data_IF_634820774500
#
_entry.id   IF_634820774500
#
_cell.length_a   1.000
_cell.length_b   1.000
_cell.length_c   1.000
_cell.angle_alpha   90.00
_cell.angle_beta   90.00
_cell.angle_gamma   90.00
#
_symmetry.space_group_name_H-M   'P 1'
#
loop_
_entity.id
_entity.type
_entity.pdbx_description
1 polymer ?
#
# COMPACT_ATOMS: atom_id res chain seq x y z
N UNK A 1 15.63 8.52 -0.37
CA UNK A 1 15.17 7.00 0.11
C UNK A 1 15.53 6.00 0.94
N UNK A 2 15.09 6.25 2.30
CA UNK A 2 15.68 5.15 3.33
C UNK A 2 15.01 4.15 3.23
N UNK A 3 16.03 2.48 3.06
CA UNK A 3 15.54 1.76 2.91
C UNK A 3 14.69 1.19 4.51
N UNK A 4 13.69 0.23 4.20
CA UNK A 4 12.39 0.47 5.17
C UNK A 4 12.29 -0.75 5.64
N UNK A 5 13.33 -1.89 5.14
CA UNK A 5 13.16 -3.09 5.73
C UNK A 5 14.46 -3.61 5.85
N UNK A 6 15.03 -4.16 6.82
CA UNK A 6 16.01 -4.98 7.23
C UNK A 6 15.97 -6.28 7.55
N UNK A 7 16.81 -7.20 7.24
CA UNK A 7 16.97 -8.65 6.98
C UNK A 7 18.42 -8.55 7.45
N UNK A 8 18.38 -9.51 8.50
CA UNK A 8 19.84 -9.96 9.06
C UNK A 8 19.60 -11.88 8.76
N UNK A 9 21.05 -12.28 8.51
CA UNK A 9 20.59 -13.96 8.67
C UNK A 9 22.04 -14.24 9.36
N UNK A 10 22.23 -15.40 10.08
CA UNK A 10 23.33 -15.78 11.07
C UNK A 10 23.26 -17.34 11.44
N UNK A 11 24.46 -18.14 11.11
CA UNK A 11 24.13 -19.33 11.36
C UNK A 11 24.64 -19.49 13.00
N UNK A 12 24.49 -19.96 14.45
CA UNK A 12 25.49 -20.22 15.46
C UNK A 12 24.90 -21.15 16.51
N UNK A 13 25.60 -21.64 16.59
CA UNK A 13 25.75 -23.24 17.14
C UNK A 13 24.46 -24.49 16.56
N UNK A 14 24.36 -24.02 14.57
CA UNK A 14 23.71 -25.20 14.41
C UNK A 14 21.90 -24.62 14.27
N UNK A 15 21.89 -23.29 14.42
CA UNK A 15 20.54 -22.94 14.39
C UNK A 15 20.79 -21.74 13.20
N UNK A 16 19.96 -21.39 12.56
CA UNK A 16 19.52 -20.46 11.72
C UNK A 16 18.79 -18.80 12.20
N UNK A 17 20.02 -18.27 12.93
CA UNK A 17 19.31 -16.87 13.16
C UNK A 17 18.60 -15.99 12.07
N UNK A 18 17.25 -15.72 12.20
CA UNK A 18 16.81 -14.35 11.50
C UNK A 18 16.37 -13.51 11.82
N UNK A 19 16.45 -11.92 11.02
CA UNK A 19 15.60 -11.07 11.92
C UNK A 19 14.97 -10.43 10.79
N UNK A 20 13.85 -9.71 10.69
CA UNK A 20 12.95 -8.89 10.14
C UNK A 20 12.52 -8.26 10.94
N UNK A 21 13.03 -6.71 10.61
CA UNK A 21 12.98 -5.45 11.38
C UNK A 21 11.93 -4.19 9.91
N UNK A 22 11.12 -3.47 10.54
CA UNK A 22 10.64 -2.91 9.49
C UNK A 22 9.57 -3.11 8.39
N UNK A 23 9.20 -2.59 7.31
CA UNK A 23 8.00 -2.85 6.41
C UNK A 23 8.39 -4.48 6.01
N UNK A 24 7.27 -5.17 5.58
CA UNK A 24 7.14 -6.25 5.05
C UNK A 24 6.80 -6.09 3.36
N UNK A 25 7.58 -6.08 2.63
CA UNK A 25 7.82 -5.28 1.40
C UNK A 25 8.16 -6.39 0.24
N UNK A 26 6.72 -6.63 -1.00
CA UNK A 26 6.97 -7.13 -1.57
C UNK A 26 8.38 -7.64 -2.32
N UNK A 27 8.62 -8.82 -2.81
CA UNK A 27 10.02 -9.04 -3.40
C UNK A 27 11.50 -9.03 -2.73
N UNK A 28 10.95 -8.21 -1.32
CA UNK A 28 12.40 -8.45 -0.47
C UNK A 28 12.36 -8.91 0.47
N UNK A 29 11.20 -9.53 1.61
CA UNK A 29 11.33 -10.78 2.35
C UNK A 29 11.45 -12.14 2.19
N UNK A 30 10.36 -12.81 1.52
CA UNK A 30 10.38 -14.01 1.31
C UNK A 30 11.67 -14.24 -0.18
N UNK A 31 11.88 -13.64 -0.55
CA UNK A 31 13.12 -14.02 -1.57
C UNK A 31 14.34 -14.33 -0.79
N UNK A 32 14.75 -13.17 0.39
CA UNK A 32 15.71 -13.20 1.79
C UNK A 32 15.88 -14.64 2.61
N UNK A 33 14.54 -14.84 2.93
CA UNK A 33 14.23 -15.96 3.83
C UNK A 33 14.80 -17.06 2.99
N UNK A 34 13.72 -17.33 1.61
CA UNK A 34 14.51 -18.41 0.94
C UNK A 34 16.22 -18.76 0.38
N UNK A 35 16.47 -17.50 0.41
CA UNK A 35 18.05 -17.71 0.15
C UNK A 35 19.18 -18.18 1.47
N UNK A 36 19.24 -17.50 2.52
CA UNK A 36 19.15 -18.13 3.61
C UNK A 36 18.40 -19.45 4.24
N UNK A 37 17.66 -20.10 3.85
CA UNK A 37 17.03 -21.46 4.22
C UNK A 37 17.48 -22.23 3.35
N UNK A 38 17.63 -21.85 2.13
CA UNK A 38 18.62 -23.01 1.33
C UNK A 38 19.73 -23.20 1.80
N UNK A 39 20.48 -22.16 2.26
CA UNK A 39 22.03 -22.13 2.63
C UNK A 39 21.92 -22.99 3.69
N UNK A 40 21.06 -23.02 4.63
CA UNK A 40 21.36 -23.31 6.47
C UNK A 40 20.86 -25.15 6.04
N UNK A 41 19.54 -25.44 4.99
CA UNK A 41 19.53 -26.61 4.71
C UNK A 41 20.54 -27.53 3.86
N UNK A 42 21.21 -26.80 2.66
CA UNK A 42 22.61 -27.32 2.26
C UNK A 42 23.65 -27.67 3.25
N UNK A 43 23.37 -26.99 4.67
CA UNK A 43 24.35 -27.58 5.23
C UNK A 43 23.59 -28.35 6.77
N UNK A 44 22.43 -29.18 6.37
CA UNK A 44 21.87 -29.75 7.52
C UNK A 44 21.40 -28.89 8.35
N UNK A 45 20.85 -27.83 8.69
CA UNK A 45 20.56 -27.00 9.59
C UNK A 45 19.46 -26.73 9.18
N UNK A 46 18.04 -27.09 10.07
CA UNK A 46 16.87 -27.34 9.71
C UNK A 46 16.03 -27.24 11.45
N UNK A 47 16.87 -25.92 11.78
CA UNK A 47 15.96 -25.14 13.09
C UNK A 47 16.42 -23.65 12.72
N UNK A 48 15.40 -22.48 13.30
CA UNK A 48 15.13 -21.76 12.61
C UNK A 48 14.75 -20.83 14.36
N UNK A 49 15.48 -19.97 14.73
CA UNK A 49 15.00 -18.40 15.76
C UNK A 49 14.57 -17.35 14.59
N UNK A 50 13.51 -16.44 14.67
CA UNK A 50 13.25 -15.47 14.09
C UNK A 50 12.63 -14.60 14.73
N UNK A 51 13.81 -13.30 15.16
CA UNK A 51 13.44 -12.09 15.89
C UNK A 51 12.11 -11.15 14.30
N UNK A 52 11.09 -11.02 14.91
CA UNK A 52 10.51 -9.66 14.10
C UNK A 52 9.96 -8.58 15.53
N UNK A 53 10.60 -7.39 14.21
CA UNK A 53 9.96 -6.37 15.02
C UNK A 53 9.81 -5.40 13.67
N UNK A 54 7.95 -5.70 13.67
CA UNK A 54 7.78 -5.16 12.15
C UNK A 54 6.06 -4.74 12.36
N UNK A 55 5.78 -3.40 11.65
CA UNK A 55 4.69 -2.58 10.95
C UNK A 55 3.41 -3.87 10.51
N UNK A 56 4.40 -4.76 10.20
CA UNK A 56 3.37 -5.52 8.77
C UNK A 56 4.06 -5.36 7.12
N UNK A 57 3.02 -5.31 6.65
CA UNK A 57 2.92 -5.02 5.00
C UNK A 57 2.31 -6.02 4.15
N UNK A 58 2.87 -6.37 3.35
CA UNK A 58 1.87 -7.04 1.79
C UNK A 58 2.07 -8.62 2.68
N UNK A 59 0.37 -8.92 2.36
CA UNK A 59 -0.04 -10.34 2.77
C UNK A 59 0.69 -11.29 2.26
N UNK A 60 0.79 -11.02 0.83
CA UNK A 60 1.46 -12.43 -0.02
C UNK A 60 2.67 -12.56 0.34
N UNK A 61 3.78 -11.66 0.39
CA UNK A 61 4.86 -11.52 1.05
C UNK A 61 5.60 -12.32 2.08
N UNK A 62 4.25 -11.77 3.57
CA UNK A 62 3.84 -12.37 4.53
C UNK A 62 4.05 -13.98 4.18
N UNK A 63 2.83 -14.44 3.84
CA UNK A 63 2.55 -15.84 3.69
C UNK A 63 3.63 -17.13 2.79
N UNK A 64 4.58 -16.13 2.01
CA UNK A 64 5.56 -16.76 1.29
C UNK A 64 6.56 -16.93 1.49
N UNK A 65 7.19 -15.87 2.58
CA UNK A 65 7.99 -16.11 3.86
C UNK A 65 7.45 -16.96 5.00
N UNK A 66 6.30 -17.58 5.72
CA UNK A 66 6.18 -18.00 6.29
C UNK A 66 6.30 -20.15 5.74
N UNK A 67 5.92 -19.86 3.90
CA UNK A 67 6.06 -20.85 3.32
C UNK A 67 7.42 -21.20 3.41
N UNK A 68 8.48 -20.27 3.15
CA UNK A 68 9.36 -20.92 3.28
C UNK A 68 10.58 -21.26 4.21
N UNK A 69 10.01 -20.92 5.47
CA UNK A 69 9.90 -21.36 7.13
C UNK A 69 9.68 -22.12 7.38
N UNK A 70 8.48 -22.71 6.74
CA UNK A 70 7.74 -24.43 7.45
C UNK A 70 8.25 -25.70 6.60
N UNK A 71 10.10 -24.85 5.86
CA UNK A 71 10.94 -26.37 5.47
C UNK A 71 11.91 -26.51 5.87
N UNK A 72 11.66 -25.74 7.28
CA UNK A 72 12.24 -26.05 8.50
C UNK A 72 11.62 -26.78 9.77
N UNK A 73 12.72 -27.48 10.18
CA UNK A 73 11.70 -28.44 11.18
C UNK A 73 11.09 -27.86 12.70
N UNK A 74 11.78 -27.15 12.63
CA UNK A 74 11.27 -26.33 13.85
C UNK A 74 12.22 -24.64 13.64
N UNK A 75 11.12 -23.49 13.84
CA UNK A 75 11.07 -22.30 13.69
C UNK A 75 10.45 -21.73 15.40
N UNK A 76 11.30 -20.86 16.02
CA UNK A 76 11.08 -20.33 17.43
C UNK A 76 11.12 -18.72 17.01
N UNK A 77 10.31 -17.96 17.05
CA UNK A 77 9.35 -16.40 17.05
C UNK A 77 10.13 -15.88 18.40
N UNK A 78 10.69 -14.74 17.95
CA UNK A 78 11.18 -13.72 19.45
C UNK A 78 10.17 -12.46 18.77
N UNK A 79 9.66 -11.92 19.97
CA UNK A 79 8.93 -10.55 19.00
C UNK A 79 9.70 -9.28 19.69
N UNK A 80 10.39 -8.62 19.14
CA UNK A 80 10.91 -7.25 19.44
C UNK A 80 9.92 -6.29 19.94
N UNK A 81 10.25 -5.34 19.63
CA UNK A 81 8.94 -4.09 19.91
C UNK A 81 7.92 -4.05 19.73
N UNK A 82 7.43 -4.64 18.64
CA UNK A 82 6.24 -4.41 17.49
C UNK A 82 6.17 -5.60 16.76
N UNK A 83 4.84 -6.24 16.66
CA UNK A 83 4.50 -6.85 15.62
C UNK A 83 2.93 -6.88 15.41
N UNK A 84 2.61 -5.98 13.97
CA UNK A 84 1.62 -5.60 13.90
C UNK A 84 0.78 -5.93 12.01
N UNK A 85 -0.17 -5.90 11.97
CA UNK A 85 -0.66 -6.79 10.60
C UNK A 85 -0.14 -7.88 10.36
N UNK A 86 0.48 -7.56 9.24
CA UNK A 86 0.85 -9.01 8.51
C UNK A 86 1.84 -9.68 9.29
N UNK A 87 2.81 -8.96 9.74
CA UNK A 87 3.83 -9.97 11.21
C UNK A 87 2.97 -10.68 11.87
N UNK A 88 1.91 -10.77 12.32
CA UNK A 88 1.23 -10.96 13.95
C UNK A 88 0.96 -12.79 12.87
N UNK A 89 1.02 -12.77 11.09
CA UNK A 89 0.47 -14.31 10.57
C UNK A 89 1.36 -15.35 10.86
N UNK A 90 2.83 -14.38 11.19
CA UNK A 90 3.62 -15.72 11.01
C UNK A 90 3.78 -16.39 12.42
N UNK A 91 3.10 -15.37 14.08
CA UNK A 91 2.78 -16.40 15.02
C UNK A 91 1.69 -17.16 15.11
N UNK A 92 0.91 -16.98 14.03
CA UNK A 92 -0.11 -18.47 13.80
C UNK A 92 0.06 -19.64 12.97
N UNK A 93 1.70 -19.75 12.62
CA UNK A 93 1.78 -20.56 12.08
C UNK A 93 2.92 -21.44 13.09
N UNK A 94 3.78 -20.31 13.94
CA UNK A 94 5.22 -20.93 14.80
C UNK A 94 4.51 -20.61 16.27
N UNK A 95 5.65 -21.71 16.92
CA UNK A 95 5.61 -20.78 18.06
C UNK A 95 6.63 -19.90 18.70
N UNK A 96 5.74 -18.69 19.21
CA UNK A 96 5.89 -17.06 19.86
C UNK A 96 6.51 -17.39 21.25
N UNK A 97 7.63 -16.93 21.61
CA UNK A 97 7.53 -15.56 22.65
C UNK A 97 7.98 -14.02 21.90
N UNK A 98 7.57 -13.69 23.39
CA UNK A 98 8.04 -11.94 23.19
C UNK A 98 8.69 -11.51 24.33
N UNK A 99 9.11 -9.75 24.42
CA UNK A 99 9.74 -9.28 25.50
C UNK A 99 8.72 -8.95 26.23
N UNK A 100 8.58 -8.47 27.33
CA UNK A 100 7.24 -8.14 27.85
C UNK A 100 7.13 -6.27 27.68
N UNK A 101 7.53 -5.30 26.78
CA UNK A 101 7.52 -4.54 25.89
C UNK A 101 6.93 -4.63 25.07
N UNK A 102 6.92 -5.88 24.40
CA UNK A 102 6.34 -6.08 23.21
C UNK A 102 4.86 -5.59 22.88
N UNK A 103 4.59 -4.62 21.75
CA UNK A 103 3.16 -4.62 21.32
C UNK A 103 2.57 -5.13 20.17
N UNK A 104 1.47 -5.55 19.87
CA UNK A 104 0.75 -6.43 18.90
C UNK A 104 -0.34 -6.13 18.41
N UNK A 105 -0.42 -6.04 16.73
CA UNK A 105 -1.85 -5.42 16.58
C UNK A 105 -2.28 -6.23 14.97
N UNK A 106 -3.28 -6.75 15.26
CA UNK A 106 -4.52 -7.50 14.17
C UNK A 106 -5.40 -6.44 13.87
N UNK A 107 -5.71 -6.73 12.51
CA UNK A 107 -6.57 -5.64 11.75
C UNK A 107 -7.02 -6.82 10.86
N UNK A 108 -8.65 -6.20 9.94
CA UNK A 108 -8.68 -6.64 8.56
C UNK A 108 -7.69 -6.49 7.56
N UNK A 109 -7.51 -7.53 6.42
CA UNK A 109 -6.88 -7.48 5.24
C UNK A 109 -7.20 -5.81 4.54
N UNK A 110 -6.83 -5.44 4.46
CA UNK A 110 -6.95 -3.61 3.33
C UNK A 110 -6.60 -3.93 1.52
N UNK A 111 -7.22 -3.56 1.00
CA UNK A 111 -6.55 -3.87 -0.46
C UNK A 111 -7.33 -2.05 -0.90
N UNK A 112 -6.51 -1.56 -2.20
CA UNK A 112 -6.93 -1.01 -2.95
C UNK A 112 -7.32 -1.39 -4.27
N UNK A 113 -8.20 -1.19 -4.59
CA UNK A 113 -9.11 -1.20 -6.27
C UNK A 113 -9.67 -0.34 -7.34
N UNK A 114 -9.19 -0.32 -8.13
CA UNK A 114 -9.69 0.63 -9.15
C UNK A 114 -10.03 0.08 -10.64
N UNK A 115 -10.90 0.34 -11.34
CA UNK A 115 -11.36 -0.46 -12.40
C UNK A 115 -12.59 -0.21 -12.78
N UNK A 116 -13.12 -1.03 -14.03
CA UNK A 116 -14.41 -1.40 -14.18
C UNK A 116 -15.61 -2.27 -13.38
N UNK A 117 -16.88 -2.20 -13.13
CA UNK A 117 -17.23 -3.02 -12.29
C UNK A 117 -16.86 -4.72 -12.23
N UNK A 118 -16.15 -4.97 -13.22
CA UNK A 118 -15.85 -6.19 -13.32
C UNK A 118 -15.06 -6.84 -12.96
N UNK A 119 -14.08 -5.94 -12.82
CA UNK A 119 -12.67 -5.99 -12.06
C UNK A 119 -12.56 -5.32 -10.71
N UNK A 120 -13.40 -4.75 -10.13
CA UNK A 120 -13.99 -4.17 -8.58
C UNK A 120 -14.51 -5.78 -8.55
N UNK A 121 -15.21 -6.22 -8.59
CA UNK A 121 -15.88 -6.96 -8.23
C UNK A 121 -15.10 -8.37 -8.12
N UNK A 122 -14.00 -8.77 -8.97
CA UNK A 122 -12.71 -9.38 -9.12
C UNK A 122 -12.12 -9.21 -7.51
N UNK A 123 -11.09 -7.87 -7.53
CA UNK A 123 -11.16 -7.71 -6.68
C UNK A 123 -11.48 -7.82 -5.12
N UNK A 124 -13.05 -7.65 -5.01
CA UNK A 124 -13.13 -7.69 -3.73
C UNK A 124 -13.41 -8.99 -3.31
N UNK A 125 -13.61 -10.29 -4.44
CA UNK A 125 -13.20 -11.12 -4.40
C UNK A 125 -12.41 -12.00 -4.28
N UNK A 126 -11.16 -11.61 -4.42
CA UNK A 126 -9.93 -11.90 -3.68
C UNK A 126 -9.55 -11.48 -2.87
N UNK A 127 -10.19 -10.27 -2.44
CA UNK A 127 -9.87 -9.84 -0.81
C UNK A 127 -11.21 -10.45 0.21
N UNK A 128 -11.81 -11.20 -0.31
CA UNK A 128 -12.84 -11.78 0.62
C UNK A 128 -12.34 -13.03 0.62
N UNK A 129 -11.61 -13.55 -0.38
CA UNK A 129 -11.09 -15.18 0.55
C UNK A 129 -9.56 -14.87 1.31
N UNK A 130 -8.76 -13.91 0.96
CA UNK A 130 -7.82 -13.14 1.75
C UNK A 130 -8.06 -12.95 3.14
N UNK A 131 -9.43 -12.03 3.50
CA UNK A 131 -10.20 -11.95 4.58
C UNK A 131 -10.20 -13.64 5.58
N UNK A 132 -10.87 -13.97 4.89
CA UNK A 132 -11.25 -15.59 5.31
C UNK A 132 -9.81 -16.91 5.76
N UNK A 133 -8.94 -16.41 4.99
CA UNK A 133 -7.77 -17.26 5.31
C UNK A 133 -6.84 -16.60 6.96
N UNK A 134 -6.70 -15.61 6.66
CA UNK A 134 -6.43 -15.12 8.00
C UNK A 134 -7.76 -15.04 8.74
N UNK A 135 -9.07 -14.64 8.85
CA UNK A 135 -9.53 -15.10 9.83
C UNK A 135 -9.99 -16.57 10.38
N UNK A 136 -9.70 -18.09 10.08
CA UNK A 136 -9.58 -19.26 9.93
C UNK A 136 -8.43 -19.24 10.94
N UNK A 137 -7.20 -18.32 10.32
CA UNK A 137 -5.87 -18.46 10.86
C UNK A 137 -5.84 -17.72 12.79
N UNK A 138 -6.18 -16.79 12.47
CA UNK A 138 -6.27 -16.27 14.09
C UNK A 138 -7.48 -16.80 14.99
N UNK A 139 -8.59 -17.46 14.43
CA UNK A 139 -9.40 -17.98 15.20
C UNK A 139 -8.93 -19.53 15.85
N UNK A 140 -7.97 -19.91 14.53
CA UNK A 140 -8.01 -21.16 15.22
C UNK A 140 -6.25 -20.67 16.31
N UNK A 141 -5.70 -19.92 16.19
CA UNK A 141 -4.65 -19.35 16.86
C UNK A 141 -4.77 -18.78 18.16
N UNK A 142 -6.13 -17.91 18.19
CA UNK A 142 -5.94 -17.24 19.45
C UNK A 142 -7.64 -18.37 20.35
N UNK A 143 -7.66 -19.50 19.76
CA UNK A 143 -8.57 -20.24 19.81
C UNK A 143 -9.82 -19.54 20.47
N UNK A 144 -10.81 -18.49 19.57
CA UNK A 144 -12.38 -18.34 19.74
C UNK A 144 -12.42 -18.80 18.05
N UNK A 145 -13.95 -18.27 18.50
CA UNK A 145 -14.66 -18.35 16.71
C UNK A 145 -14.32 -17.33 15.86
N UNK A 146 -14.75 -17.89 14.65
CA UNK A 146 -14.48 -16.54 13.32
C UNK A 146 -15.17 -15.59 13.45
N UNK A 147 -16.53 -15.54 14.03
CA UNK A 147 -17.32 -14.31 14.50
C UNK A 147 -16.77 -13.30 15.12
N UNK A 148 -15.99 -13.78 16.91
CA UNK A 148 -15.35 -13.24 17.34
C UNK A 148 -14.10 -12.48 17.22
N UNK A 149 -13.65 -13.07 15.67
CA UNK A 149 -12.72 -12.23 14.84
C UNK A 149 -13.07 -11.82 14.72
N UNK A 150 -14.14 -11.59 13.49
CA UNK A 150 -14.56 -10.16 13.43
C UNK A 150 -15.10 -9.04 14.11
N UNK A 151 -15.42 -9.50 15.51
CA UNK A 151 -15.61 -8.21 16.56
C UNK A 151 -14.49 -7.52 16.78
N UNK A 152 -13.17 -8.05 16.64
CA UNK A 152 -11.91 -8.10 16.97
C UNK A 152 -11.52 -7.03 16.05
N UNK A 153 -11.68 -7.29 14.63
CA UNK A 153 -11.69 -6.65 13.45
C UNK A 153 -12.52 -5.10 13.05
N UNK A 154 -13.71 -4.77 14.40
CA UNK A 154 -14.31 -3.50 13.81
C UNK A 154 -12.99 -2.57 14.15
N UNK A 155 -12.02 -2.84 14.82
CA UNK A 155 -11.39 -1.54 14.51
C UNK A 155 -10.02 -2.14 13.98
N UNK A 156 -8.48 -1.38 15.06
CA UNK A 156 -7.37 -1.93 15.01
C UNK A 156 -7.39 -2.24 16.63
N UNK A 157 -7.07 -3.55 16.37
CA UNK A 157 -7.15 -4.34 17.70
C UNK A 157 -5.61 -4.55 18.16
N UNK A 158 -5.69 -3.90 19.35
CA UNK A 158 -4.23 -3.98 20.22
C UNK A 158 -4.07 -4.63 21.52
N UNK A 159 -2.86 -5.11 21.41
CA UNK A 159 -3.05 -6.47 22.65
C UNK A 159 -1.42 -5.97 22.84
N UNK A 160 -1.07 -5.68 24.66
CA UNK A 160 0.36 -6.33 25.07
C UNK A 160 0.60 -7.65 24.93
N UNK A 161 2.24 -7.41 25.63
CA UNK A 161 2.78 -9.16 25.77
C UNK A 161 1.50 -9.85 26.83
N UNK A 162 0.84 -9.01 27.78
CA UNK A 162 0.27 -10.45 28.68
C UNK A 162 -1.13 -10.50 28.17
N UNK A 163 -1.97 -9.52 27.73
CA UNK A 163 -3.30 -10.29 26.29
C UNK A 163 -2.51 -11.10 25.50
N UNK A 164 -1.87 -10.57 24.54
CA UNK A 164 -1.10 -11.41 23.59
C UNK A 164 -1.10 -12.99 24.09
N UNK A 165 -0.23 -13.15 25.23
CA UNK A 165 0.15 -14.33 25.94
C UNK A 165 -1.54 -15.22 26.81
N UNK A 166 -2.22 -14.04 27.18
CA UNK A 166 -3.71 -14.53 27.77
C UNK A 166 -4.64 -15.08 26.55
N UNK A 167 -4.73 -14.33 25.00
CA UNK A 167 -5.28 -14.96 24.14
C UNK A 167 -4.47 -16.00 23.63
N UNK A 168 -3.81 -17.13 23.48
CA UNK A 168 -2.58 -17.59 23.04
C UNK A 168 -1.79 -17.16 21.93
N UNK A 169 -1.84 -16.07 21.58
CA UNK A 169 -1.19 -15.55 20.55
C UNK A 169 0.87 -15.88 20.38
N UNK A 170 0.74 -15.36 21.66
CA UNK A 170 2.45 -15.42 22.46
C UNK A 170 2.28 -17.38 23.08
N UNK A 171 3.01 -18.13 23.72
CA UNK A 171 3.27 -19.16 24.48
C UNK A 171 4.07 -18.47 25.82
N UNK A 172 5.14 -17.47 25.52
CA UNK A 172 5.74 -16.92 26.58
C UNK A 172 6.18 -15.56 26.57
N UNK A 173 6.26 -15.20 27.95
CA UNK A 173 6.73 -13.55 27.96
C UNK A 173 8.15 -13.55 28.40
N UNK A 174 9.02 -13.35 28.07
CA UNK A 174 10.60 -12.82 28.32
C UNK A 174 10.58 -11.24 29.31
N UNK A 175 10.80 -11.29 30.74
CA UNK A 175 11.19 -10.34 31.44
C UNK A 175 12.44 -9.74 31.25
N UNK A 176 12.92 -9.58 30.11
CA UNK A 176 13.78 -8.33 30.15
C UNK A 176 13.53 -7.35 29.47
N UNK A 177 14.00 -5.66 29.49
CA UNK A 177 14.28 -4.69 28.99
C UNK A 177 14.90 -4.72 27.34
N UNK A 178 14.70 -4.45 26.32
CA UNK A 178 14.94 -4.48 25.19
C UNK A 178 15.10 -2.81 24.89
N UNK A 179 16.59 -2.41 24.48
CA UNK A 179 16.58 -1.43 23.64
C UNK A 179 15.93 -1.31 22.50
N UNK A 180 14.87 0.05 22.75
CA UNK A 180 14.14 0.94 21.28
C UNK A 180 14.80 1.86 21.21
N UNK A 181 14.96 1.79 19.59
CA UNK A 181 15.43 2.80 18.88
C UNK A 181 15.04 3.55 18.13
N UNK A 182 14.85 5.14 17.29
CA UNK A 182 13.94 6.25 17.10
C UNK A 182 13.15 5.04 15.78
N UNK A 183 14.06 4.57 15.13
CA UNK A 183 13.52 3.99 13.76
C UNK A 183 12.09 2.95 13.88
N UNK A 184 12.24 2.15 15.60
CA UNK A 184 11.01 1.31 16.47
C UNK A 184 10.06 1.83 16.62
N UNK A 185 10.60 3.63 17.30
CA UNK A 185 9.43 4.62 17.57
C UNK A 185 8.75 4.73 16.21
N UNK A 186 9.47 5.37 15.72
CA UNK A 186 8.92 6.01 13.64
C UNK A 186 7.58 5.21 13.52
N UNK A 187 8.08 3.71 13.87
CA UNK A 187 7.46 2.50 13.39
C UNK A 187 5.98 2.52 14.30
N UNK A 188 6.09 2.57 15.06
CA UNK A 188 5.25 2.42 16.26
C UNK A 188 3.91 3.38 16.23
N UNK A 189 4.57 4.80 15.86
CA UNK A 189 3.68 5.99 15.87
C UNK A 189 3.19 5.92 14.14
N UNK A 190 3.58 5.24 13.46
CA UNK A 190 3.11 5.59 11.97
C UNK A 190 1.91 4.37 11.72
N UNK A 191 1.88 3.25 12.71
CA UNK A 191 0.94 2.43 12.67
C UNK A 191 -0.07 2.31 13.57
N UNK A 192 0.08 3.66 14.47
CA UNK A 192 -0.98 4.30 15.75
C UNK A 192 -1.04 3.43 16.93
N UNK A 193 -0.04 2.78 17.09
CA UNK A 193 0.37 2.19 18.35
C UNK A 193 -0.22 3.20 19.68
N UNK A 194 -1.30 2.77 20.45
CA UNK A 194 -1.15 3.53 21.93
C UNK A 194 -0.65 4.10 22.70
N UNK A 195 0.71 2.87 22.90
CA UNK A 195 1.15 2.98 23.50
C UNK A 195 2.62 3.00 23.06
N UNK A 196 3.07 4.23 22.58
CA UNK A 196 4.74 4.87 22.01
C UNK A 196 5.81 4.42 23.16
N UNK A 197 6.90 3.90 23.75
CA UNK A 197 7.56 3.99 24.46
C UNK A 197 9.20 4.88 23.89
N UNK A 198 9.70 5.87 25.09
CA UNK A 198 10.63 6.94 24.37
C UNK A 198 11.91 6.02 24.12
N UNK A 199 12.46 6.16 22.91
CA UNK A 199 13.65 5.50 22.55
C UNK A 199 14.67 5.47 23.65
N UNK A 200 15.25 4.39 24.15
CA UNK A 200 16.69 4.20 24.67
C UNK A 200 17.58 4.83 24.31
N UNK A 201 18.19 5.65 25.52
CA UNK A 201 19.28 6.73 25.06
C UNK A 201 20.61 5.64 24.80
N UNK A 202 21.00 5.19 23.56
CA UNK A 202 22.07 5.04 23.53
C UNK A 202 22.87 4.70 24.64
N UNK A 203 22.74 3.97 25.29
CA UNK A 203 24.48 3.55 26.30
C UNK A 203 25.78 3.63 25.30
N UNK A 204 26.06 4.79 25.62
CA UNK A 204 27.68 5.20 25.01
C UNK A 204 28.49 4.07 25.48
N UNK A 205 29.06 3.25 24.98
CA UNK A 205 29.81 2.56 25.31
C UNK A 205 30.52 2.94 26.03
N UNK A 206 31.11 2.97 27.02
CA UNK A 206 31.70 4.22 27.91
C UNK A 206 32.79 3.21 28.87
N UNK A 207 33.37 1.68 27.60
CA UNK A 207 34.53 1.05 27.88
C UNK A 207 35.99 2.03 27.44
N UNK A 208 35.61 3.25 27.86
CA UNK A 208 37.25 3.69 27.90
C UNK A 208 36.84 4.97 28.74
N UNK A 209 37.58 5.21 29.76
CA UNK A 209 38.28 6.24 30.86
C UNK A 209 38.41 7.16 29.88
N UNK A 210 37.77 8.15 29.98
CA UNK A 210 38.03 9.84 30.27
C UNK A 210 36.98 10.75 30.10
N UNK A 211 36.97 11.69 31.06
CA UNK A 211 35.84 12.95 31.20
C UNK A 211 36.05 13.62 29.74
N UNK A 212 35.40 13.19 28.90
CA UNK A 212 35.65 14.11 27.64
C UNK A 212 34.03 14.72 28.27
N UNK A 213 34.30 16.19 28.46
CA UNK A 213 33.51 17.39 28.34
C UNK A 213 33.48 17.05 26.37
N UNK A 214 32.01 17.48 26.15
CA UNK A 214 32.13 18.03 24.82
C UNK A 214 32.84 19.07 24.50
N UNK A 215 33.89 19.21 23.30
CA UNK A 215 34.60 20.61 23.27
C UNK A 215 33.59 21.55 22.67
N UNK A 216 32.95 22.34 23.44
CA UNK A 216 32.01 23.39 23.18
C UNK A 216 32.80 24.18 21.90
N UNK A 217 34.02 24.25 21.90
CA UNK A 217 34.25 25.01 20.44
C UNK A 217 34.46 24.60 19.31
N UNK A 218 34.56 23.15 19.43
CA UNK A 218 33.79 22.18 17.99
C UNK A 218 32.25 22.26 17.60
N UNK A 219 31.43 22.19 18.86
CA UNK A 219 29.99 22.48 18.48
C UNK A 219 29.54 23.83 18.20
N UNK A 220 30.51 25.32 18.91
CA UNK A 220 30.70 26.46 17.85
C UNK A 220 30.61 26.59 16.89
N UNK A 221 32.21 25.96 16.16
CA UNK A 221 32.22 25.71 14.58
C UNK A 221 31.67 24.98 13.97
N UNK A 222 30.67 24.19 14.11
CA UNK A 222 29.69 23.27 13.49
C UNK A 222 28.49 23.73 13.16
N UNK A 223 28.05 24.87 14.72
CA UNK A 223 26.91 25.31 14.14
C UNK A 223 27.11 27.04 13.46
N UNK A 224 28.44 26.93 12.97
CA UNK A 224 28.38 28.65 12.90
C UNK A 224 28.60 29.92 13.90
N UNK A 225 29.04 29.51 15.17
CA UNK A 225 28.29 30.19 16.07
C UNK A 225 29.93 31.22 16.31
N UNK A 226 29.78 32.08 16.89
CA UNK A 226 31.25 32.80 17.98
C UNK A 226 32.04 31.55 18.57
N UNK A 227 33.23 31.78 18.59
CA UNK A 227 33.92 31.19 19.41
C UNK A 227 33.72 31.52 21.10
N UNK A 228 33.38 32.69 20.80
CA UNK A 228 32.74 33.15 22.75
C UNK A 228 31.33 33.01 22.89
N UNK A 229 30.33 32.40 21.99
CA UNK A 229 29.36 31.94 22.67
C UNK A 229 29.19 31.10 23.65
N UNK A 230 28.25 31.27 24.21
CA UNK A 230 27.89 30.65 25.79
C UNK A 230 27.08 29.37 25.68
N UNK A 231 27.65 28.19 26.61
CA UNK A 231 26.71 27.12 26.62
C UNK A 231 25.46 26.88 26.35
N UNK A 232 25.10 27.93 27.18
CA UNK A 232 23.31 27.91 27.50
C UNK A 232 23.05 28.16 25.48
N UNK A 233 23.81 29.81 24.91
CA UNK A 233 23.60 29.92 23.40
C UNK A 233 23.65 28.38 22.32
N UNK A 234 24.79 27.84 22.49
CA UNK A 234 24.71 26.68 22.09
C UNK A 234 23.60 25.90 22.35
N UNK A 235 23.21 25.59 22.90
CA UNK A 235 22.07 24.54 23.90
C UNK A 235 20.61 25.18 23.06
N UNK A 236 20.28 26.57 23.39
CA UNK A 236 19.31 27.19 22.77
C UNK A 236 19.21 27.05 20.94
N UNK A 237 20.80 27.24 20.27
CA UNK A 237 20.74 27.08 18.88
C UNK A 237 20.58 25.69 18.18
N UNK A 238 20.80 24.68 19.07
CA UNK A 238 20.74 22.83 18.64
C UNK A 238 19.23 23.08 18.86
N UNK A 239 18.25 23.31 20.35
CA UNK A 239 16.84 23.39 19.98
C UNK A 239 16.27 24.14 18.96
N UNK A 240 16.58 25.07 19.02
CA UNK A 240 16.00 25.84 17.35
C UNK A 240 16.19 25.18 16.21
N UNK A 241 17.50 24.59 15.66
CA UNK A 241 17.37 23.52 14.61
C UNK A 241 17.01 22.54 14.57
N UNK A 242 16.81 21.55 15.46
CA UNK A 242 15.73 20.54 15.87
C UNK A 242 14.24 20.76 15.67
N UNK A 243 13.98 22.28 16.33
CA UNK A 243 12.30 22.45 16.01
C UNK A 243 12.45 22.96 14.54
N UNK A 244 13.64 23.59 13.93
CA UNK A 244 13.02 23.95 12.64
C UNK A 244 13.54 22.57 11.58
N UNK A 245 13.94 21.57 11.91
CA UNK A 245 14.20 20.45 11.14
C UNK A 245 12.92 18.99 10.89
N UNK A 246 12.38 19.68 12.32
CA UNK A 246 10.71 18.69 12.53
C UNK A 246 9.66 19.66 11.26
N UNK A 247 9.61 21.07 11.45
CA UNK A 247 9.27 22.09 11.39
C UNK A 247 9.44 21.53 9.62
N UNK A 248 10.38 21.34 8.99
CA UNK A 248 10.93 21.32 8.18
C UNK A 248 10.21 20.05 7.60
N UNK A 249 10.46 18.90 8.17
CA UNK A 249 9.70 17.50 7.69
C UNK A 249 8.15 17.13 7.55
N UNK A 250 7.54 18.44 8.88
CA UNK A 250 6.06 18.51 8.91
C UNK A 250 5.62 19.09 7.75
N UNK A 251 6.32 20.23 7.03
CA UNK A 251 5.93 20.72 5.94
C UNK A 251 6.63 20.51 4.43
N UNK A 252 7.29 19.11 4.41
CA UNK A 252 7.47 18.74 3.38
C UNK A 252 6.73 17.85 3.32
N UNK A 253 6.01 16.78 4.44
CA UNK A 253 5.03 15.71 4.22
C UNK A 253 3.77 16.62 3.70
N UNK A 254 3.12 17.46 4.32
CA UNK A 254 1.94 18.78 3.97
C UNK A 254 2.02 18.73 2.58
N UNK A 255 3.29 19.17 2.31
CA UNK A 255 3.93 19.86 1.04
C UNK A 255 3.36 18.83 0.41
N UNK A 256 3.46 17.44 0.34
CA UNK A 256 3.59 16.16 -0.62
C UNK A 256 1.99 15.83 -0.76
N UNK A 257 1.95 15.80 0.56
CA UNK A 257 0.23 15.61 0.38
C UNK A 257 -0.60 16.54 -0.27
N UNK A 258 -0.52 17.75 -0.17
CA UNK A 258 -1.05 18.47 -1.09
C UNK A 258 -0.92 18.84 -2.69
N UNK A 259 0.37 17.71 -2.96
CA UNK A 259 1.05 18.04 -4.14
C UNK A 259 0.09 16.62 -5.08
N UNK A 260 0.14 15.74 -3.76
CA UNK A 260 -1.24 14.27 -4.12
C UNK A 260 -2.56 14.69 -4.84
N UNK A 261 -2.88 15.18 -3.57
CA UNK A 261 -4.31 15.93 -3.60
C UNK A 261 -4.63 17.25 -4.98
N UNK A 262 -3.88 17.64 -5.13
CA UNK A 262 -3.91 18.66 -6.49
C UNK A 262 -3.81 17.57 -7.74
N UNK A 263 -2.98 16.69 -7.99
CA UNK A 263 -2.68 16.07 -8.85
C UNK A 263 -3.78 15.01 -8.95
N UNK A 264 -4.72 14.74 -7.92
CA UNK A 264 -5.46 13.95 -8.26
C UNK A 264 -6.84 14.77 -8.59
N UNK A 265 -6.88 16.08 -8.07
CA UNK A 265 -7.94 16.84 -8.61
C UNK A 265 -8.17 16.95 -10.25
N UNK A 266 -6.94 17.37 -10.99
CA UNK A 266 -6.72 17.57 -12.10
C UNK A 266 -6.79 16.21 -12.69
N UNK A 267 -5.95 15.24 -12.26
CA UNK A 267 -6.47 13.82 -13.24
C UNK A 267 -7.84 13.85 -13.48
N UNK A 268 -8.62 13.28 -12.10
CA UNK A 268 -10.00 12.93 -12.24
C UNK A 268 -10.95 13.70 -12.51
N UNK A 269 -10.64 15.38 -12.62
CA UNK A 269 -11.67 16.21 -13.68
C UNK A 269 -11.19 15.77 -15.32
N UNK A 270 -10.01 15.45 -15.57
CA UNK A 270 -10.09 15.01 -16.81
C UNK A 270 -10.55 13.58 -17.08
N UNK A 271 -10.45 12.57 -15.88
CA UNK A 271 -11.40 11.75 -16.77
C UNK A 271 -13.04 11.32 -16.58
N UNK A 272 -13.54 12.85 -15.63
CA UNK A 272 -14.41 13.47 -15.79
C UNK A 272 -14.96 13.91 -17.31
N UNK A 273 -14.23 14.93 -17.86
CA UNK A 273 -14.18 15.69 -19.05
C UNK A 273 -14.17 14.38 -20.14
N UNK A 274 -13.74 12.94 -19.93
CA UNK A 274 -13.27 11.93 -20.41
C UNK A 274 -12.30 11.47 -21.75
N UNK A 275 -11.71 12.61 -21.28
CA UNK A 275 -10.17 12.88 -21.63
C UNK A 275 -8.97 11.98 -21.63
N UNK A 276 -9.09 11.14 -20.86
CA UNK A 276 -8.40 10.07 -20.40
C UNK A 276 -9.47 8.95 -19.29
N UNK A 277 -9.12 7.54 -19.72
CA UNK A 277 -9.41 6.33 -18.73
C UNK A 277 -9.19 6.17 -17.86
N UNK A 278 -10.10 5.65 -16.40
CA UNK A 278 -9.56 5.76 -15.32
C UNK A 278 -8.06 4.73 -14.94
N UNK A 279 -8.10 3.96 -15.80
CA UNK A 279 -6.95 2.62 -16.13
C UNK A 279 -5.18 4.03 -15.86
N UNK A 280 -5.66 4.87 -16.54
CA UNK A 280 -4.22 5.79 -16.65
C UNK A 280 -4.32 6.78 -15.50
N UNK A 281 -5.06 6.40 -14.66
CA UNK A 281 -5.10 7.81 -13.42
C UNK A 281 -3.82 7.87 -12.76
N UNK A 282 -3.34 6.65 -12.54
CA UNK A 282 -1.97 6.56 -11.59
C UNK A 282 -0.51 7.27 -12.37
N UNK A 283 -0.66 6.53 -13.47
CA UNK A 283 0.50 7.57 -15.00
C UNK A 283 0.31 8.93 -14.94
N UNK A 284 -0.88 9.34 -14.82
CA UNK A 284 -0.99 10.86 -15.14
C UNK A 284 -0.63 11.59 -13.68
N UNK A 285 -1.04 11.05 -12.71
CA UNK A 285 -0.80 12.00 -11.14
C UNK A 285 0.42 11.16 -11.04
N UNK A 286 1.24 10.66 -10.98
CA UNK A 286 2.88 10.41 -10.77
C UNK A 286 3.22 11.42 -12.04
N UNK A 287 3.11 11.40 -13.40
CA UNK A 287 3.42 12.74 -14.17
C UNK A 287 2.91 13.96 -13.93
N UNK A 288 2.08 14.54 -13.13
CA UNK A 288 1.20 15.68 -12.84
C UNK A 288 2.82 15.57 -11.40
N UNK A 289 2.66 15.04 -10.70
CA UNK A 289 3.48 15.54 -9.62
C UNK A 289 5.41 15.50 -9.83
N UNK A 290 5.57 15.22 -10.87
CA UNK A 290 6.91 15.50 -11.44
C UNK A 290 6.70 16.48 -12.49
N UNK A 291 6.04 16.76 -13.11
CA UNK A 291 5.72 18.49 -13.94
C UNK A 291 4.21 18.43 -13.84
N UNK A 292 3.69 19.53 -13.11
CA UNK A 292 2.39 19.98 -13.64
C UNK A 292 2.02 20.27 -14.36
N UNK A 293 3.07 21.36 -14.90
CA UNK A 293 2.89 22.39 -16.15
C UNK A 293 2.46 21.76 -17.07
N UNK A 294 3.45 20.61 -17.63
CA UNK A 294 3.19 19.95 -18.64
C UNK A 294 2.15 18.74 -18.70
N UNK A 295 1.92 18.53 -17.37
CA UNK A 295 0.88 17.37 -17.67
C UNK A 295 -0.19 18.01 -17.73
N UNK A 296 -0.80 18.64 -17.26
CA UNK A 296 -2.02 19.92 -17.18
C UNK A 296 -2.27 20.69 -19.02
N UNK A 297 -1.18 20.82 -19.59
CA UNK A 297 -1.39 21.12 -20.98
C UNK A 297 -1.26 19.99 -21.80
N UNK A 298 -1.08 18.83 -21.54
CA UNK A 298 -1.08 17.62 -22.48
C UNK A 298 -2.67 17.29 -22.37
N UNK A 299 -3.14 17.31 -20.99
CA UNK A 299 -4.64 16.63 -20.52
C UNK A 299 -5.55 18.02 -20.89
N UNK A 300 -4.69 19.40 -20.80
CA UNK A 300 -6.02 19.74 -21.65
C UNK A 300 -6.25 20.35 -23.17
N UNK A 301 -5.02 19.47 -23.79
CA UNK A 301 -4.73 19.24 -25.32
C UNK A 301 -5.47 17.84 -25.35
N UNK A 302 -6.01 17.19 -24.65
CA UNK A 302 -6.71 15.85 -25.38
C UNK A 302 -8.07 16.47 -25.64
N UNK A 303 -8.97 15.47 -26.09
CA UNK A 303 -10.25 15.55 -26.87
C UNK A 303 -10.69 14.62 -26.02
N UNK A 304 -11.65 15.16 -25.10
CA UNK A 304 -12.23 14.09 -24.90
C UNK A 304 -13.64 13.25 -25.66
N UNK A 305 -13.63 11.72 -25.19
CA UNK A 305 -14.16 10.63 -25.90
C UNK A 305 -15.93 10.90 -26.20
N UNK A 306 -16.80 11.76 -26.99
CA UNK A 306 -18.19 11.73 -27.05
C UNK A 306 -18.77 9.90 -26.96
N UNK A 307 -19.72 10.02 -26.49
CA UNK A 307 -20.75 9.20 -27.36
C UNK A 307 -20.84 8.49 -28.75
N UNK A 308 -20.37 7.70 -29.20
CA UNK A 308 -20.96 7.42 -30.83
C UNK A 308 -22.03 7.63 -30.82
N UNK A 309 -23.24 7.92 -29.99
CA UNK A 309 -24.52 8.41 -30.12
C UNK A 309 -24.46 10.13 -30.57
N UNK A 310 -23.64 10.47 -30.03
CA UNK A 310 -23.45 11.86 -30.33
C UNK A 310 -22.95 12.40 -32.25
N UNK A 311 -22.45 11.21 -32.24
CA UNK A 311 -21.21 11.69 -33.66
C UNK A 311 -22.73 11.04 -34.51
N UNK A 312 -23.81 9.92 -34.53
CA UNK A 312 -25.02 10.19 -35.32
C UNK A 312 -26.17 11.53 -35.44
N UNK A 313 -25.77 12.27 -36.34
CA UNK A 313 -26.32 13.25 -36.98
C UNK A 313 -27.75 13.07 -36.80
N UNK A 314 -29.19 13.57 -35.69
CA UNK A 314 -30.26 13.36 -36.09
C UNK A 314 -30.59 14.68 -36.61
N UNK A 315 -31.00 14.19 -37.60
CA UNK A 315 -31.30 15.57 -38.41
C UNK A 315 -32.88 15.59 -37.87
N UNK A 316 -33.24 16.72 -37.38
CA UNK A 316 -34.62 16.87 -37.05
C UNK A 316 -35.53 16.57 -38.30
N UNK A 317 -36.73 16.05 -38.67
CA UNK A 317 -37.44 16.11 -39.64
C UNK A 317 -36.90 16.65 -41.14
N UNK A 318 -36.96 15.20 -42.04
CA UNK A 318 -37.35 15.49 -43.08
C UNK A 318 -36.34 16.21 -44.42
N UNK A 319 -35.77 15.72 -45.41
CA UNK A 319 -35.39 15.60 -46.03
C UNK A 319 -34.94 14.17 -46.72
N UNK A 320 -35.78 13.91 -47.32
CA UNK A 320 -35.22 12.80 -48.58
C UNK A 320 -34.32 13.69 -49.60
N UNK A 321 -33.53 12.94 -50.56
CA UNK A 321 -32.46 13.50 -51.30
C UNK A 321 -33.76 14.14 -52.29
N UNK A 322 -33.20 15.27 -52.28
CA UNK A 322 -34.41 15.72 -53.67
C UNK A 322 -34.79 15.17 -54.48
N UNK A 323 -36.02 14.97 -55.47
CA UNK A 323 -36.33 13.58 -56.23
C UNK A 323 -37.03 12.76 -55.96
N UNK A 324 -36.40 12.22 -54.74
CA UNK A 324 -36.20 10.69 -54.52
C UNK A 324 -37.52 10.89 -53.11
N UNK A 325 -38.74 11.77 -52.92
CA UNK A 325 -39.69 11.86 -52.13
C UNK A 325 -40.50 10.66 -52.24
N UNK A 326 -40.60 10.10 -53.26
CA UNK A 326 -41.75 9.00 -53.94
C UNK A 326 -40.80 7.49 -53.89
N UNK A 327 -39.79 7.33 -53.77
CA UNK A 327 -38.80 5.90 -53.92
C UNK A 327 -39.49 4.87 -52.89
N UNK A 328 -39.52 3.99 -53.24
CA UNK A 328 -40.04 2.35 -53.06
C UNK A 328 -38.78 2.12 -52.75
N UNK A 329 -38.76 0.95 -52.34
CA UNK A 329 -36.89 -0.13 -51.48
C UNK A 329 -36.32 -0.23 -52.51
N UNK A 330 -37.17 -1.19 -53.79
CA UNK A 330 -37.38 -1.80 -54.94
C UNK A 330 -36.57 -0.35 -55.45
N UNK A 331 -37.25 0.78 -55.77
CA UNK A 331 -35.98 1.84 -56.49
C UNK A 331 -34.85 2.20 -55.96
N UNK A 332 -34.66 1.90 -54.60
CA UNK A 332 -33.19 2.25 -54.01
C UNK A 332 -32.41 1.43 -54.09
N UNK A 333 -33.39 0.07 -54.12
CA UNK A 333 -32.05 -1.26 -54.57
C UNK A 333 -31.84 -1.10 -55.83
N UNK A 334 -32.55 -0.85 -57.08
CA UNK A 334 -32.24 -0.72 -58.12
C UNK A 334 -31.12 0.41 -58.42
N UNK A 335 -31.88 1.55 -58.43
CA UNK A 335 -30.67 3.20 -58.82
C UNK A 335 -29.81 3.69 -57.99
N UNK A 336 -29.86 3.42 -56.40
CA UNK A 336 -28.92 3.75 -55.96
C UNK A 336 -28.81 3.20 -54.04
N UNK A 337 -28.35 1.77 -54.28
CA UNK A 337 -28.23 1.17 -53.25
C UNK A 337 -27.49 1.94 -51.87
N UNK A 338 -26.69 2.55 -52.46
CA UNK A 338 -26.03 3.51 -51.77
C UNK A 338 -26.31 4.11 -50.85
N UNK A 339 -27.61 5.22 -51.46
CA UNK A 339 -28.53 6.05 -51.05
C UNK A 339 -29.09 5.43 -49.83
N UNK A 340 -29.61 4.07 -50.22
CA UNK A 340 -30.59 3.10 -48.83
C UNK A 340 -29.43 2.68 -47.86
N UNK A 341 -28.45 2.55 -48.07
CA UNK A 341 -27.40 2.08 -46.69
C UNK A 341 -27.24 3.45 -45.97
N UNK A 342 -27.43 5.12 -46.51
CA UNK A 342 -27.08 5.94 -45.85
C UNK A 342 -28.52 6.72 -45.16
N UNK A 343 -29.44 5.82 -45.95
CA UNK A 343 -30.70 6.52 -45.38
C UNK A 343 -31.25 5.60 -44.21
N UNK A 344 -30.88 4.06 -44.33
CA UNK A 344 -30.63 3.29 -43.07
C UNK A 344 -29.99 4.11 -41.89
N UNK A 345 -28.76 4.29 -42.03
CA UNK A 345 -28.02 5.12 -40.78
C UNK A 345 -28.44 6.49 -40.35
N UNK A 346 -29.18 7.17 -41.20
CA UNK A 346 -29.37 8.67 -41.09
C UNK A 346 -31.14 8.57 -40.78
N UNK A 347 -31.53 7.80 -41.22
CA UNK A 347 -33.18 7.85 -41.04
C UNK A 347 -33.80 6.43 -40.42
N UNK A 348 -33.68 5.62 -39.62
CA UNK A 348 -34.30 3.95 -39.57
C UNK A 348 -35.20 3.88 -39.20
N UNK A 349 -36.50 5.32 -38.91
CA UNK A 349 -37.68 4.94 -38.40
C UNK A 349 -38.87 5.01 -40.20
N UNK A 350 -37.75 5.63 -41.04
CA UNK A 350 -38.38 6.06 -42.16
C UNK A 350 -37.98 4.69 -42.78
N UNK A 351 -37.30 4.17 -42.97
CA UNK A 351 -36.54 3.11 -43.67
C UNK A 351 -37.82 1.62 -42.66
N UNK A 352 -37.97 1.73 -41.75
CA UNK A 352 -39.08 0.75 -40.78
C UNK A 352 -39.97 0.97 -41.21
N UNK A 353 -40.68 2.24 -41.89
CA UNK A 353 -42.09 2.24 -42.48
C UNK A 353 -42.22 1.88 -43.97
N UNK A 354 -40.88 2.00 -44.95
CA UNK A 354 -41.01 1.50 -45.88
C UNK A 354 -40.61 0.36 -45.70
N UNK A 355 -40.44 -0.80 -45.56
CA UNK A 355 -39.75 -1.69 -45.14
C UNK A 355 -41.50 -2.92 -44.76
N UNK A 356 -41.87 -2.15 -43.74
CA UNK A 356 -43.73 -3.15 -43.65
C UNK A 356 -44.57 -2.96 -44.92
N UNK A 357 -44.09 -1.99 -45.48
CA UNK A 357 -45.41 -1.02 -46.95
C UNK A 357 -44.51 -2.42 -48.05
N UNK A 358 -43.13 -2.61 -47.84
CA UNK A 358 -42.42 -3.46 -49.14
C UNK A 358 -42.89 -5.01 -48.73
N UNK A 359 -42.59 -5.31 -47.37
CA UNK A 359 -43.19 -6.43 -46.85
C UNK A 359 -44.75 -6.95 -46.79
N UNK A 360 -45.88 -6.13 -47.26
CA UNK A 360 -46.94 -6.07 -47.63
C UNK A 360 -47.63 -6.48 -49.40
N UNK A 361 -46.48 -5.93 -50.05
CA UNK A 361 -46.51 -6.57 -51.82
C UNK A 361 -46.20 -7.85 -51.79
N UNK A 362 -45.58 -8.67 -50.95
CA UNK A 362 -44.52 -10.11 -51.58
C UNK A 362 -46.31 -10.69 -50.70
#
# INVERSE_FOLDING_TARGET
MAKKTKIEAAVTNGVLKLRLSGRIWQGDVASSFKWEIDAALAQNIKTAELYINSEGGSVFEAQEAINELKRLDKVLITIGSLAASAATMFLCHFEAQSYSTSQFMIHKPLTWASGNEDQVKAELKALTNLTNVYRSAYAKKLNITEEEVDDLWKNDYWMDAKEAKEKGLISTIIDEEIEVDETTVAMMVACGCPNVPQPTAKKSDNTNNNDTKMDINQLRAALGMSATATEQEVLNRLAENKTKAEAAAAAEASSNEQKKTNAERVVNKAILDKKITADMKETYVSLHIQDPASTEAILNGMKGVTAASENQKHTADGDLPKGRENWTIDDYLEKDPQAFNDLCETNPDLVKKMNAAYSQKK
#
